data_IF_096782154920
#
_entry.id   IF_096782154920
#
_cell.length_a   1.000
_cell.length_b   1.000
_cell.length_c   1.000
_cell.angle_alpha   90.00
_cell.angle_beta   90.00
_cell.angle_gamma   90.00
#
_symmetry.space_group_name_H-M   'P 1'
#
loop_
_entity.id
_entity.type
_entity.pdbx_description
1 polymer ?
#
# COMPACT_ATOMS: atom_id res chain seq x y z
N UNK A 1 -26.89 0.44 -5.44
CA UNK A 1 -25.19 0.12 -5.79
C UNK A 1 -25.46 0.59 -6.81
N UNK A 2 -24.02 1.84 -7.20
CA UNK A 2 -23.99 2.30 -8.90
C UNK A 2 -23.02 1.78 -9.10
N UNK A 3 -23.24 1.09 -10.75
CA UNK A 3 -22.59 0.01 -11.11
C UNK A 3 -21.19 1.00 -11.96
N UNK A 4 -19.92 0.08 -11.86
CA UNK A 4 -18.86 0.97 -12.11
C UNK A 4 -18.31 1.93 -12.95
N UNK A 5 -19.39 1.41 -13.95
CA UNK A 5 -19.30 2.02 -15.68
C UNK A 5 -20.37 3.43 -15.92
N UNK A 6 -21.38 3.44 -14.18
CA UNK A 6 -22.00 4.81 -14.64
C UNK A 6 -21.00 5.85 -13.39
N UNK A 7 -19.98 5.57 -12.89
CA UNK A 7 -19.34 6.48 -12.48
C UNK A 7 -18.63 6.98 -13.00
N UNK A 8 -17.51 5.95 -14.08
CA UNK A 8 -16.54 6.32 -14.93
C UNK A 8 -17.29 7.40 -15.81
N UNK A 9 -18.63 7.31 -16.37
CA UNK A 9 -19.15 8.29 -17.51
C UNK A 9 -19.67 9.80 -16.79
N UNK A 10 -20.14 9.28 -15.77
CA UNK A 10 -20.47 10.72 -14.59
C UNK A 10 -18.75 11.58 -13.95
N UNK A 11 -17.87 11.10 -14.35
CA UNK A 11 -16.30 11.77 -13.79
C UNK A 11 -15.91 11.87 -15.02
N UNK A 12 -15.98 11.68 -16.52
CA UNK A 12 -15.98 11.64 -17.59
C UNK A 12 -16.76 13.19 -17.99
N UNK A 13 -18.03 13.46 -17.93
CA UNK A 13 -18.82 14.23 -17.80
C UNK A 13 -18.56 15.72 -16.96
N UNK A 14 -17.68 15.76 -16.08
CA UNK A 14 -17.81 16.61 -14.74
C UNK A 14 -16.14 16.99 -15.22
N UNK A 15 -15.11 15.87 -15.91
CA UNK A 15 -13.71 16.86 -16.23
C UNK A 15 -14.30 17.29 -17.75
N UNK A 16 -14.72 17.12 -18.80
CA UNK A 16 -15.20 18.11 -19.53
C UNK A 16 -16.15 19.27 -19.50
N UNK A 17 -16.56 18.98 -18.36
CA UNK A 17 -16.78 20.45 -17.96
C UNK A 17 -16.24 21.61 -16.90
N UNK A 18 -14.86 21.44 -17.10
CA UNK A 18 -13.93 22.20 -16.28
C UNK A 18 -13.29 22.90 -17.15
N UNK A 19 -13.10 24.24 -16.40
CA UNK A 19 -12.26 25.25 -17.23
C UNK A 19 -11.03 24.99 -17.83
N UNK A 20 -10.69 25.26 -19.29
CA UNK A 20 -9.37 24.72 -19.73
C UNK A 20 -8.21 25.56 -18.72
N UNK A 21 -8.10 26.28 -17.73
CA UNK A 21 -7.42 26.25 -17.02
C UNK A 21 -6.38 25.44 -15.68
N UNK A 22 -7.65 24.56 -15.50
CA UNK A 22 -7.32 23.37 -14.76
C UNK A 22 -7.26 21.80 -15.44
N UNK A 23 -7.43 22.28 -16.69
CA UNK A 23 -7.28 21.21 -17.57
C UNK A 23 -6.01 20.39 -17.14
N UNK A 24 -4.78 21.41 -17.36
CA UNK A 24 -3.30 20.72 -16.71
C UNK A 24 -2.96 20.78 -15.33
N UNK A 25 -4.06 21.15 -14.05
CA UNK A 25 -3.93 20.89 -13.07
C UNK A 25 -4.35 19.33 -12.87
N UNK A 26 -5.48 18.41 -13.43
CA UNK A 26 -5.80 17.05 -14.03
C UNK A 26 -4.96 16.38 -14.74
N UNK A 27 -3.89 16.89 -15.42
CA UNK A 27 -3.28 16.09 -16.15
C UNK A 27 -2.19 16.07 -15.01
N UNK A 28 -1.37 16.60 -14.50
CA UNK A 28 -0.54 16.51 -13.50
C UNK A 28 -0.87 15.85 -12.49
N UNK A 29 -1.78 15.56 -11.69
CA UNK A 29 -2.37 14.93 -10.91
C UNK A 29 -2.61 13.57 -12.03
N UNK A 30 -3.36 13.09 -12.38
CA UNK A 30 -2.92 11.92 -13.34
C UNK A 30 -1.63 11.27 -13.68
N UNK A 31 -0.84 12.10 -13.86
CA UNK A 31 0.90 11.56 -14.41
C UNK A 31 1.26 11.00 -12.97
N UNK A 32 0.83 12.11 -11.99
CA UNK A 32 1.28 11.46 -10.16
C UNK A 32 1.05 10.66 -9.97
N UNK A 33 -0.52 10.24 -10.08
CA UNK A 33 -0.85 9.25 -9.82
C UNK A 33 -0.14 7.83 -10.67
N UNK A 34 -0.25 7.66 -12.17
CA UNK A 34 0.46 6.82 -12.63
C UNK A 34 1.69 6.81 -12.18
N UNK A 35 2.71 7.87 -12.21
CA UNK A 35 4.16 7.78 -11.31
C UNK A 35 3.93 6.94 -9.98
N UNK A 36 3.27 7.33 -9.00
CA UNK A 36 2.89 6.47 -8.04
C UNK A 36 2.64 5.03 -8.33
N UNK A 37 1.58 4.90 -8.82
CA UNK A 37 1.56 3.42 -9.45
C UNK A 37 2.79 2.27 -9.80
N UNK A 38 3.43 2.90 -10.28
CA UNK A 38 4.92 2.62 -10.95
C UNK A 38 5.42 2.20 -9.95
N UNK A 39 5.79 3.33 -9.27
CA UNK A 39 6.90 3.12 -7.87
C UNK A 39 6.10 2.04 -6.88
N UNK A 40 4.90 1.88 -6.56
CA UNK A 40 4.57 1.04 -5.45
C UNK A 40 4.49 -0.68 -6.41
N UNK A 41 4.94 -0.58 -7.61
CA UNK A 41 4.35 -2.05 -8.40
C UNK A 41 6.60 -2.24 -8.11
N UNK A 42 7.48 -1.34 -7.95
CA UNK A 42 8.84 -1.55 -8.08
C UNK A 42 8.94 -2.01 -6.49
N UNK A 43 8.53 -1.71 -5.34
CA UNK A 43 8.66 -1.82 -3.97
C UNK A 43 7.79 -3.35 -3.74
N UNK A 44 7.41 -3.94 -4.87
CA UNK A 44 6.58 -5.19 -4.62
C UNK A 44 7.42 -6.58 -4.54
N UNK A 45 8.33 -6.00 -5.76
CA UNK A 45 9.59 -6.51 -6.18
C UNK A 45 10.80 -6.82 -4.93
N UNK A 46 10.81 -7.68 -3.91
CA UNK A 46 11.50 -8.18 -2.96
C UNK A 46 12.55 -7.30 -3.02
N UNK A 47 13.23 -5.99 -2.62
CA UNK A 47 14.30 -5.60 -2.36
C UNK A 47 14.23 -5.81 -0.85
N UNK A 48 14.70 -6.80 -0.57
CA UNK A 48 15.65 -6.88 0.88
C UNK A 48 15.86 -5.73 1.26
N UNK A 49 15.00 -4.99 2.36
CA UNK A 49 14.96 -3.93 2.71
C UNK A 49 16.82 -3.66 3.68
N UNK A 50 17.47 -3.22 3.04
CA UNK A 50 18.76 -2.81 3.65
C UNK A 50 18.92 -2.19 5.33
N UNK A 51 17.72 -3.40 6.05
CA UNK A 51 17.86 -3.61 7.43
C UNK A 51 19.07 -4.31 7.68
N UNK A 52 20.45 -4.13 8.87
CA UNK A 52 21.17 -4.48 9.43
C UNK A 52 20.36 -5.44 10.35
N UNK A 53 19.44 -6.52 9.95
CA UNK A 53 18.68 -7.81 10.32
C UNK A 53 19.55 -8.98 10.32
N UNK A 54 20.48 -9.22 10.69
CA UNK A 54 20.81 -10.73 10.69
C UNK A 54 19.86 -11.67 10.87
N UNK A 55 19.83 -12.27 9.60
CA UNK A 55 19.26 -13.46 9.17
C UNK A 55 20.43 -15.21 9.88
N UNK A 56 19.71 -15.04 11.74
CA UNK A 56 20.09 -15.92 12.57
C UNK A 56 19.73 -17.56 12.23
N UNK A 57 19.03 -17.30 10.87
CA UNK A 57 18.80 -19.27 10.65
C UNK A 57 17.43 -18.83 11.10
N UNK A 58 16.45 -20.31 11.18
CA UNK A 58 14.66 -20.81 11.37
C UNK A 58 14.84 -20.73 13.23
N UNK A 59 13.63 -20.24 13.19
CA UNK A 59 13.49 -20.68 14.55
C UNK A 59 13.03 -21.73 14.94
N UNK A 60 14.04 -21.69 16.24
CA UNK A 60 14.21 -23.33 16.63
C UNK A 60 12.96 -23.88 16.99
N UNK A 61 11.55 -25.04 16.50
CA UNK A 61 10.67 -25.38 17.07
C UNK A 61 10.87 -26.20 18.42
N UNK A 62 9.65 -25.73 19.30
CA UNK A 62 8.56 -25.68 20.62
C UNK A 62 9.63 -24.41 21.58
N UNK A 63 10.24 -23.43 20.98
CA UNK A 63 10.21 -22.15 21.77
C UNK A 63 9.05 -21.06 21.25
N UNK A 64 8.49 -20.78 22.16
CA UNK A 64 7.57 -19.40 22.33
C UNK A 64 8.06 -18.26 23.17
N UNK A 65 7.96 -17.75 22.09
CA UNK A 65 7.88 -15.91 22.63
C UNK A 65 6.33 -15.65 23.28
N UNK A 66 5.21 -16.48 23.73
CA UNK A 66 4.21 -16.35 24.61
C UNK A 66 4.35 -15.91 25.69
N UNK A 67 4.41 -15.34 26.24
CA UNK A 67 4.17 -14.59 27.82
C UNK A 67 4.12 -15.32 28.87
N UNK A 68 2.96 -16.27 28.51
CA UNK A 68 2.81 -17.27 29.16
C UNK A 68 4.05 -18.37 29.64
N UNK A 69 4.26 -18.73 28.02
CA UNK A 69 5.92 -20.01 28.11
C UNK A 69 6.81 -18.76 29.14
N UNK A 70 7.04 -17.62 28.83
CA UNK A 70 8.43 -16.73 29.23
C UNK A 70 8.24 -16.63 30.40
N UNK A 71 7.34 -16.35 30.83
CA UNK A 71 7.36 -15.50 32.58
C UNK A 71 6.31 -16.48 33.29
N UNK A 72 5.60 -17.34 32.98
CA UNK A 72 4.42 -18.38 33.52
C UNK A 72 2.92 -17.45 33.29
N UNK A 73 2.29 -18.18 33.42
CA UNK A 73 1.07 -17.60 33.82
C UNK A 73 1.28 -17.19 35.24
N UNK A 74 0.85 -15.71 35.11
CA UNK A 74 1.00 -15.46 36.79
C UNK A 74 -0.31 -15.62 37.92
N UNK A 75 -0.01 -17.04 38.28
CA UNK A 75 -0.96 -16.96 39.45
C UNK A 75 -0.50 -16.04 40.65
N UNK A 76 -1.53 -15.59 41.18
CA UNK A 76 -1.49 -14.62 42.02
C UNK A 76 -2.17 -15.49 43.21
#
# INVERSE_FOLDING_TARGET
>A
MATPMQSAQALIEKIQSLPTDRIAEVEDFVDFLRQRARLQKSVTRKQSLDFPVDDLGPWPDGLSLHREDMYGNGER
#
